data_IF_449346277473
#
_entry.id   IF_449346277473
#
_cell.length_a   1.000
_cell.length_b   1.000
_cell.length_c   1.000
_cell.angle_alpha   90.00
_cell.angle_beta   90.00
_cell.angle_gamma   90.00
#
_symmetry.space_group_name_H-M   'P 1'
#
loop_
_entity.id
_entity.type
_entity.pdbx_description
1 polymer ?
#
# COMPACT_ATOMS: atom_id res chain seq x y z
N UNK A 1 -27.61 18.66 20.73
CA UNK A 1 -26.59 17.82 20.95
C UNK A 1 -25.06 18.36 20.35
N UNK A 2 -24.32 18.16 21.40
CA UNK A 2 -23.25 18.77 20.85
C UNK A 2 -22.43 17.41 19.90
N UNK A 3 -21.93 18.14 18.42
CA UNK A 3 -21.62 16.94 18.01
C UNK A 3 -19.96 16.75 18.62
N UNK A 4 -19.41 15.10 19.30
CA UNK A 4 -18.42 14.67 19.03
C UNK A 4 -17.21 15.08 18.28
N UNK A 5 -16.24 15.26 18.76
CA UNK A 5 -14.79 15.88 18.43
C UNK A 5 -14.35 15.02 17.33
N UNK A 6 -14.35 15.28 16.25
CA UNK A 6 -13.50 14.45 15.41
C UNK A 6 -12.60 13.93 15.80
N UNK A 7 -11.98 12.69 16.08
CA UNK A 7 -10.72 12.68 16.17
C UNK A 7 -9.72 13.42 15.14
N UNK A 8 -8.72 14.34 16.02
CA UNK A 8 -7.35 15.08 14.92
C UNK A 8 -6.81 14.16 15.06
N UNK A 9 -6.66 12.73 14.95
CA UNK A 9 -5.85 11.63 14.50
C UNK A 9 -5.40 11.67 13.04
N UNK A 10 -4.02 11.58 12.78
CA UNK A 10 -4.29 11.41 11.18
C UNK A 10 -3.96 10.30 10.56
N UNK A 11 -3.73 9.23 11.77
CA UNK A 11 -4.14 7.92 11.66
C UNK A 11 -4.33 7.50 12.82
N UNK A 12 -4.74 5.88 12.91
CA UNK A 12 -4.53 4.77 13.88
C UNK A 12 -3.64 4.42 13.87
N UNK A 13 -3.01 4.18 14.89
CA UNK A 13 -1.85 3.23 15.19
C UNK A 13 -2.50 1.59 15.27
N UNK A 14 -1.49 0.98 14.57
CA UNK A 14 -1.69 -0.22 14.35
C UNK A 14 -1.66 -0.89 15.65
N UNK A 15 -2.44 -2.25 15.92
CA UNK A 15 -2.14 -3.32 16.73
C UNK A 15 -0.72 -3.84 17.02
N UNK A 16 -0.43 -4.55 18.57
CA UNK A 16 0.78 -5.01 18.89
C UNK A 16 0.95 -6.71 18.07
N UNK A 17 -0.10 -7.05 17.76
CA UNK A 17 -0.23 -8.19 16.58
C UNK A 17 0.03 -7.85 15.15
N UNK A 18 -0.53 -7.10 14.97
CA UNK A 18 0.00 -6.28 13.65
C UNK A 18 0.95 -6.05 12.98
N UNK A 19 1.74 -5.22 13.75
CA UNK A 19 2.91 -4.71 14.40
C UNK A 19 4.02 -6.21 14.47
N UNK A 20 3.57 -6.61 14.98
CA UNK A 20 4.23 -8.70 14.81
C UNK A 20 4.15 -9.19 13.63
N UNK A 21 2.74 -9.11 12.54
CA UNK A 21 2.57 -9.79 11.77
C UNK A 21 3.62 -9.22 10.49
N UNK A 22 3.50 -7.77 10.54
CA UNK A 22 4.53 -7.48 9.58
C UNK A 22 6.18 -7.51 9.42
N UNK A 23 6.41 -8.37 10.68
CA UNK A 23 7.74 -8.70 10.68
C UNK A 23 8.06 -9.98 10.10
N UNK A 24 6.82 -10.88 9.86
CA UNK A 24 7.00 -12.10 9.90
C UNK A 24 7.03 -12.38 8.22
N UNK A 25 8.08 -13.24 7.89
CA UNK A 25 8.09 -13.77 6.36
C UNK A 25 7.13 -14.45 5.85
N UNK A 26 5.55 -14.58 6.85
CA UNK A 26 4.02 -14.84 5.90
C UNK A 26 4.16 -13.27 5.48
N UNK A 27 4.25 -12.43 5.89
CA UNK A 27 3.51 -11.01 5.19
C UNK A 27 4.51 -10.92 4.50
N UNK A 28 5.97 -10.64 4.54
CA UNK A 28 7.28 -10.67 3.24
C UNK A 28 6.68 -11.35 1.84
N UNK A 29 6.02 -12.31 2.06
CA UNK A 29 6.07 -13.22 0.80
C UNK A 29 4.94 -13.54 0.28
N UNK A 30 4.00 -13.38 1.36
CA UNK A 30 2.58 -13.89 0.68
C UNK A 30 1.84 -12.65 0.52
N UNK A 31 2.31 -11.13 1.48
CA UNK A 31 1.05 -10.27 0.92
C UNK A 31 2.10 -9.46 0.70
N UNK A 32 3.16 -8.77 0.63
CA UNK A 32 4.22 -8.15 0.07
C UNK A 32 4.65 -7.92 -1.52
N UNK A 33 5.36 -9.76 -1.50
CA UNK A 33 5.95 -9.86 -2.95
C UNK A 33 4.70 -10.17 -3.58
N UNK A 34 4.05 -10.58 -2.94
CA UNK A 34 2.76 -11.07 -3.83
C UNK A 34 2.18 -9.74 -4.65
N UNK A 35 2.02 -8.98 -4.05
CA UNK A 35 1.30 -7.31 -4.23
C UNK A 35 1.98 -6.91 -5.45
N UNK A 36 3.93 -6.75 -5.13
CA UNK A 36 4.38 -6.46 -5.72
C UNK A 36 4.77 -7.29 -7.62
N UNK A 37 4.56 -8.87 -7.59
CA UNK A 37 4.65 -9.28 -8.80
C UNK A 37 3.01 -9.63 -9.29
N UNK A 38 2.07 -8.96 -8.59
CA UNK A 38 0.83 -8.83 -9.69
C UNK A 38 0.88 -7.15 -10.16
N UNK A 39 1.66 -6.30 -9.33
CA UNK A 39 1.24 -4.64 -9.80
C UNK A 39 2.86 -4.41 -11.08
N UNK A 40 3.67 -5.44 -11.18
CA UNK A 40 4.48 -5.40 -12.07
C UNK A 40 3.90 -5.94 -13.31
N UNK A 41 3.10 -6.91 -13.32
CA UNK A 41 1.98 -7.94 -14.61
C UNK A 41 1.65 -6.66 -15.28
N UNK A 42 0.72 -5.62 -13.95
CA UNK A 42 -0.60 -4.49 -14.48
C UNK A 42 0.71 -3.63 -14.70
N UNK A 43 2.11 -3.40 -14.55
CA UNK A 43 2.46 -2.09 -15.24
C UNK A 43 3.56 -2.34 -16.36
N UNK A 44 3.82 -3.85 -16.93
CA UNK A 44 4.55 -4.16 -17.84
C UNK A 44 4.84 -4.02 -19.11
N UNK A 45 3.65 -2.62 -19.61
CA UNK A 45 3.44 -2.30 -20.82
C UNK A 45 4.73 -1.54 -21.05
N UNK A 46 5.80 -0.99 -19.41
CA UNK A 46 6.18 0.47 -19.96
C UNK A 46 7.97 0.18 -19.68
N UNK A 47 8.71 -0.39 -20.48
CA UNK A 47 10.35 -0.14 -20.54
C UNK A 47 10.64 0.74 -19.90
N UNK A 48 10.48 1.69 -18.91
CA UNK A 48 10.85 2.70 -18.18
C UNK A 48 11.78 2.43 -17.53
N UNK A 49 13.04 3.30 -17.37
CA UNK A 49 14.08 3.38 -15.86
C UNK A 49 13.05 4.23 -15.02
N UNK A 50 13.23 3.93 -13.46
CA UNK A 50 12.58 4.67 -12.17
C UNK A 50 13.59 5.01 -11.44
N UNK A 51 14.21 6.05 -11.44
CA UNK A 51 16.12 6.43 -11.06
C UNK A 51 15.20 6.61 -9.40
N UNK A 52 14.29 7.16 -8.90
CA UNK A 52 13.93 7.58 -7.96
C UNK A 52 12.50 7.20 -7.83
N UNK A 53 12.57 6.03 -6.66
CA UNK A 53 10.79 5.53 -6.38
C UNK A 53 10.75 5.95 -4.60
N UNK A 54 9.28 6.02 -4.45
CA UNK A 54 8.90 6.43 -3.16
C UNK A 54 8.17 5.11 -2.82
N UNK A 55 8.57 4.80 -1.67
CA UNK A 55 7.98 3.60 -0.66
C UNK A 55 6.81 4.80 0.23
N UNK A 56 5.85 4.76 0.12
CA UNK A 56 4.81 5.43 1.15
C UNK A 56 4.05 4.56 2.12
N UNK A 57 4.37 5.22 3.03
CA UNK A 57 3.92 4.02 4.58
C UNK A 57 5.15 2.81 4.23
N UNK A 58 6.41 3.15 4.11
CA UNK A 58 7.45 2.00 4.36
C UNK A 58 7.32 1.19 5.47
N UNK A 59 7.04 1.51 6.52
CA UNK A 59 6.92 0.65 7.93
C UNK A 59 8.44 0.49 8.13
N UNK A 60 9.01 -0.83 8.08
CA UNK A 60 10.40 -1.15 8.80
C UNK A 60 10.71 -1.85 7.37
N UNK A 61 10.48 -1.16 6.18
CA UNK A 61 11.74 -1.19 5.01
C UNK A 61 11.95 -2.59 4.21
N UNK A 62 10.71 -3.18 4.40
CA UNK A 62 10.93 -4.59 4.00
C UNK A 62 10.28 -4.97 2.57
N UNK A 63 10.06 -4.01 1.49
CA UNK A 63 10.06 -3.04 0.90
C UNK A 63 11.49 -3.12 -0.24
N UNK A 64 12.12 -1.99 0.55
CA UNK A 64 13.05 -1.92 -0.11
C UNK A 64 14.34 -2.92 -0.68
N UNK A 65 14.78 -4.35 -0.35
CA UNK A 65 15.20 -4.90 -1.25
C UNK A 65 14.27 -5.57 -2.86
N UNK A 66 12.92 -5.63 -2.66
CA UNK A 66 12.49 -5.66 -3.24
C UNK A 66 11.91 -4.87 -4.43
N UNK A 67 12.12 -3.76 -4.24
CA UNK A 67 11.77 -2.78 -4.90
C UNK A 67 13.55 -2.46 -5.83
N UNK A 68 14.23 -2.72 -4.86
CA UNK A 68 15.87 -2.48 -5.63
C UNK A 68 16.24 -3.83 -6.95
N UNK A 69 15.65 -4.86 -6.41
CA UNK A 69 15.75 -5.76 -7.29
C UNK A 69 14.79 -5.72 -8.59
N UNK A 70 13.50 -5.10 -8.62
CA UNK A 70 12.94 -5.46 -9.33
C UNK A 70 13.20 -4.00 -10.35
N UNK A 71 13.18 -2.97 -9.91
CA UNK A 71 13.20 -1.54 -10.62
C UNK A 71 14.65 -0.88 -10.91
N UNK A 72 15.77 -1.41 -10.02
CA UNK A 72 16.70 -1.22 -10.30
C UNK A 72 17.31 0.31 -10.40
N UNK A 73 16.24 1.12 -8.98
CA UNK A 73 16.44 2.16 -8.94
C UNK A 73 18.15 3.11 -8.84
N UNK A 74 18.20 4.49 -8.75
CA UNK A 74 19.05 4.66 -8.16
C UNK A 74 19.38 5.19 -6.59
N UNK A 75 17.83 5.58 -6.55
CA UNK A 75 17.64 5.92 -4.98
C UNK A 75 16.15 5.62 -5.05
N UNK A 76 15.84 5.22 -2.96
CA UNK A 76 14.92 5.05 -2.56
C UNK A 76 14.63 5.83 -1.74
N UNK A 77 13.24 6.73 -1.59
CA UNK A 77 12.78 7.01 -0.48
C UNK A 77 12.06 6.72 0.25
N UNK A 78 12.03 6.30 1.30
CA UNK A 78 10.50 5.45 2.04
C UNK A 78 10.39 6.75 3.25
N UNK A 79 9.25 6.92 3.26
CA UNK A 79 8.70 7.83 4.34
C UNK A 79 7.01 6.81 5.10
N UNK A 80 7.52 7.42 6.50
CA UNK A 80 6.56 6.46 7.36
C UNK A 80 5.98 7.69 8.81
N UNK A 81 5.24 7.27 9.43
CA UNK A 81 4.58 8.15 9.91
C UNK A 81 5.39 8.34 11.50
N UNK A 82 5.36 6.35 11.46
CA UNK A 82 5.96 6.36 12.73
C UNK A 82 7.37 6.18 13.09
N UNK A 83 8.09 6.50 14.04
CA UNK A 83 9.43 6.98 13.96
C UNK A 83 10.30 5.55 14.43
N UNK A 84 9.70 4.49 15.25
CA UNK A 84 9.87 3.42 15.60
C UNK A 84 10.00 2.38 13.98
N UNK A 85 9.35 2.16 12.91
CA UNK A 85 9.34 2.29 11.91
C UNK A 85 10.56 2.09 10.90
N UNK A 86 10.78 3.86 11.06
CA UNK A 86 11.49 4.39 10.66
C UNK A 86 13.07 4.13 11.28
N UNK A 87 13.19 3.92 12.79
CA UNK A 87 14.58 3.47 13.00
C UNK A 87 14.63 1.71 12.38
N UNK A 88 13.72 1.08 12.34
CA UNK A 88 14.06 -0.44 11.59
C UNK A 88 14.19 -0.06 10.45
N UNK A 89 13.88 1.03 9.53
CA UNK A 89 14.10 0.86 7.96
C UNK A 89 15.02 1.00 8.04
N UNK A 90 15.58 1.74 8.92
CA UNK A 90 17.28 2.28 8.46
C UNK A 90 18.00 1.27 9.37
N UNK A 91 17.62 0.35 9.88
CA UNK A 91 18.48 -0.80 10.21
C UNK A 91 18.58 -2.01 9.12
N UNK A 92 17.25 -1.92 8.58
CA UNK A 92 17.04 -2.92 7.09
C UNK A 92 17.84 -2.88 6.13
N UNK A 93 17.70 -0.95 5.65
CA UNK A 93 18.79 -0.60 4.57
C UNK A 93 20.03 -0.97 4.49
N UNK A 94 20.56 -0.49 6.10
CA UNK A 94 21.90 -0.92 6.67
C UNK A 94 22.20 -2.63 6.43
N UNK A 95 21.31 -3.46 6.45
CA UNK A 95 21.86 -4.99 6.20
C UNK A 95 22.10 -4.89 4.87
N UNK A 96 21.47 -4.23 3.79
CA UNK A 96 21.51 -4.92 2.68
C UNK A 96 22.53 -4.15 1.42
N UNK A 97 23.14 -2.69 2.64
CA UNK A 97 23.88 -1.77 1.97
C UNK A 97 22.96 -1.13 0.97
N UNK A 98 21.44 -0.79 1.11
CA UNK A 98 20.82 0.08 0.03
C UNK A 98 20.91 1.57 0.56
N UNK A 99 20.92 2.07 -0.87
CA UNK A 99 20.59 3.83 -0.74
C UNK A 99 19.30 4.24 -0.67
N UNK A 100 18.62 3.95 0.57
CA UNK A 100 17.53 4.83 0.96
C UNK A 100 17.43 5.96 1.88
N UNK A 101 17.21 6.69 1.67
CA UNK A 101 16.80 8.44 2.19
C UNK A 101 15.31 8.00 2.62
N UNK A 102 15.15 8.23 4.42
CA UNK A 102 14.56 8.15 4.78
C UNK A 102 13.42 9.07 5.46
N UNK A 103 12.14 9.86 6.03
CA UNK A 103 11.59 10.52 6.11
C UNK A 103 10.66 10.30 7.40
N UNK A 104 10.73 10.48 8.38
CA UNK A 104 9.79 10.34 9.39
C UNK A 104 8.45 11.41 9.39
N UNK A 105 7.53 11.61 8.38
CA UNK A 105 6.64 12.02 7.92
C UNK A 105 4.89 11.88 7.49
N UNK A 106 4.05 12.53 7.99
CA UNK A 106 2.62 12.75 7.04
C UNK A 106 3.07 12.54 5.56
N UNK A 107 1.88 11.56 5.37
CA UNK A 107 1.78 10.71 3.66
C UNK A 107 1.02 12.50 3.14
N UNK A 108 0.17 13.22 3.71
CA UNK A 108 -0.39 14.52 3.21
C UNK A 108 0.17 15.68 3.66
N UNK A 109 1.34 15.32 3.89
CA UNK A 109 2.23 16.13 3.58
C UNK A 109 3.66 15.94 3.35
N UNK A 110 4.43 15.50 2.09
CA UNK A 110 5.27 14.95 1.57
C UNK A 110 6.95 16.05 1.81
N UNK A 111 7.61 15.49 2.57
CA UNK A 111 8.71 16.48 2.90
C UNK A 111 9.73 16.43 0.98
N UNK A 112 8.89 16.18 0.06
CA UNK A 112 9.64 15.83 -1.32
C UNK A 112 8.97 17.06 -2.07
N UNK A 113 9.94 17.35 -3.14
CA UNK A 113 10.03 18.17 -4.19
C UNK A 113 8.84 17.82 -5.02
N UNK A 114 7.88 18.62 -5.43
CA UNK A 114 6.99 18.53 -6.83
C UNK A 114 8.08 17.89 -7.79
N UNK A 115 7.46 16.82 -8.57
CA UNK A 115 7.69 16.05 -9.61
C UNK A 115 9.28 15.70 -9.26
N UNK A 116 9.30 15.11 -8.49
CA UNK A 116 11.09 14.68 -7.82
C UNK A 116 10.96 12.99 -8.12
N UNK A 117 9.72 12.29 -7.95
CA UNK A 117 9.65 10.59 -8.00
C UNK A 117 9.41 9.92 -9.51
N UNK A 118 9.83 9.02 -9.92
CA UNK A 118 9.35 8.20 -10.87
C UNK A 118 8.43 7.66 -10.85
N UNK A 119 8.68 6.88 -9.74
CA UNK A 119 7.24 6.00 -9.32
C UNK A 119 7.00 5.93 -7.97
N UNK A 120 5.74 5.63 -7.39
CA UNK A 120 5.28 5.69 -6.03
C UNK A 120 5.02 4.23 -5.83
N UNK A 121 5.14 3.95 -4.76
CA UNK A 121 4.83 2.34 -4.39
C UNK A 121 4.31 2.51 -3.13
N UNK A 122 2.75 1.87 -3.19
CA UNK A 122 1.97 2.26 -1.47
C UNK A 122 1.35 1.21 -1.27
N UNK A 123 1.78 0.21 -0.13
CA UNK A 123 0.94 -0.58 -0.53
C UNK A 123 0.89 -1.33 1.23
N UNK A 124 -0.69 -1.36 1.38
CA UNK A 124 -1.33 -1.58 2.81
C UNK A 124 -1.13 -0.37 3.93
N UNK A 125 -1.52 0.65 2.86
CA UNK A 125 -1.26 2.16 3.72
C UNK A 125 -2.07 3.00 3.29
N UNK A 126 -2.99 2.94 2.50
CA UNK A 126 -4.14 4.03 2.74
C UNK A 126 -5.44 3.44 3.45
N UNK A 127 -5.71 2.32 4.01
CA UNK A 127 -7.07 2.14 4.53
C UNK A 127 -6.41 2.51 6.12
N UNK A 128 -5.09 2.49 6.56
CA UNK A 128 -4.85 3.39 7.48
C UNK A 128 -5.08 4.95 7.81
N UNK A 129 -5.09 5.24 6.50
CA UNK A 129 -4.96 7.03 6.53
C UNK A 129 -6.65 7.53 6.60
N UNK A 130 -6.55 8.64 7.70
CA UNK A 130 -8.10 9.44 7.74
C UNK A 130 -7.81 10.76 6.46
N UNK A 131 -6.94 11.10 5.91
CA UNK A 131 -6.64 11.97 5.21
C UNK A 131 -6.14 11.17 4.05
N UNK A 132 -7.18 10.51 3.11
CA UNK A 132 -6.88 9.78 1.92
C UNK A 132 -6.49 10.79 0.68
N UNK A 133 -7.33 11.50 0.35
CA UNK A 133 -7.60 12.76 -0.64
C UNK A 133 -6.93 13.55 -0.49
N UNK A 134 -6.12 13.81 0.33
CA UNK A 134 -4.88 14.95 0.62
C UNK A 134 -3.57 13.96 0.04
N UNK A 135 -3.66 12.79 0.65
CA UNK A 135 -2.51 12.03 0.65
C UNK A 135 -2.34 11.51 -0.94
N UNK A 136 -3.58 11.26 -1.14
CA UNK A 136 -3.22 11.25 -3.23
C UNK A 136 -3.21 12.57 -3.94
N UNK A 137 -3.53 13.57 -3.27
CA UNK A 137 -3.11 15.12 -3.79
C UNK A 137 -1.37 15.23 -3.69
N UNK A 138 -0.79 14.83 -2.32
CA UNK A 138 0.30 15.02 -2.52
C UNK A 138 1.63 13.76 -3.21
N UNK A 139 1.01 12.70 -3.30
CA UNK A 139 1.07 11.33 -4.31
C UNK A 139 1.32 12.42 -5.81
N UNK A 140 0.56 12.60 -6.44
CA UNK A 140 0.46 13.06 -7.91
C UNK A 140 1.19 14.50 -7.81
N UNK A 141 1.43 15.68 -6.80
CA UNK A 141 2.61 16.49 -7.06
C UNK A 141 3.79 15.78 -6.63
N UNK A 142 4.18 15.20 -6.04
CA UNK A 142 5.55 14.61 -5.76
C UNK A 142 5.89 13.69 -7.02
N UNK A 143 5.33 13.03 -7.46
CA UNK A 143 5.20 12.19 -8.47
C UNK A 143 6.27 13.08 -10.06
N UNK A 144 6.72 12.67 -11.00
CA UNK A 144 6.94 13.28 -12.28
C UNK A 144 5.59 13.39 -13.38
N UNK A 145 5.83 14.22 -14.54
CA UNK A 145 4.64 13.77 -15.49
C UNK A 145 4.45 12.25 -16.28
N UNK A 146 3.71 11.67 -16.30
CA UNK A 146 4.27 10.26 -16.69
C UNK A 146 5.15 8.86 -15.66
N UNK A 147 4.70 9.81 -14.40
CA UNK A 147 5.22 9.08 -13.28
C UNK A 147 4.00 7.64 -12.96
N UNK A 148 4.42 6.41 -12.25
CA UNK A 148 3.57 5.70 -12.27
C UNK A 148 3.59 5.85 -10.22
N UNK A 149 2.54 5.64 -10.22
CA UNK A 149 1.72 5.02 -8.85
C UNK A 149 1.37 3.76 -8.98
N UNK A 150 2.03 3.06 -8.00
CA UNK A 150 1.68 1.26 -7.85
C UNK A 150 0.87 1.09 -6.50
N UNK A 151 -0.32 0.78 -6.38
CA UNK A 151 -1.35 0.65 -5.20
C UNK A 151 -1.61 -0.62 -5.04
N UNK A 152 -1.62 -1.14 -3.89
CA UNK A 152 -1.87 -2.52 -3.22
C UNK A 152 -2.94 -2.63 -1.84
N UNK A 153 -3.85 -2.42 -2.08
CA UNK A 153 -4.84 -2.25 -0.41
C UNK A 153 -6.26 -3.58 -0.42
N UNK A 154 -5.94 -3.23 0.85
CA UNK A 154 -7.23 -3.67 1.61
C UNK A 154 -8.92 -3.25 1.16
N UNK A 155 -9.74 -3.67 0.93
CA UNK A 155 -10.84 -3.24 0.79
C UNK A 155 -11.88 -3.44 2.26
N UNK A 156 -12.23 -2.45 2.28
CA UNK A 156 -13.92 -2.28 3.16
C UNK A 156 -14.08 -3.98 3.54
N UNK A 157 -14.58 -4.84 2.51
CA UNK A 157 -15.09 -5.80 2.89
C UNK A 157 -14.59 -6.82 3.51
N UNK A 158 -12.07 -6.81 3.45
CA UNK A 158 -11.65 -7.56 4.05
C UNK A 158 -11.50 -6.64 5.24
N UNK A 159 -11.52 -5.41 5.62
CA UNK A 159 -11.36 -4.66 6.74
C UNK A 159 -12.35 -5.30 7.56
N UNK A 160 -13.21 -4.62 7.16
CA UNK A 160 -15.00 -5.60 8.33
C UNK A 160 -14.84 -6.63 8.51
N UNK A 161 -14.57 -7.64 7.97
CA UNK A 161 -14.55 -9.06 8.14
C UNK A 161 -14.37 -9.26 9.94
N UNK A 162 -14.78 -9.96 10.75
CA UNK A 162 -14.53 -9.88 11.98
C UNK A 162 -13.23 -10.66 12.48
N UNK A 163 -12.20 -11.20 11.83
CA UNK A 163 -11.43 -11.78 12.68
C UNK A 163 -10.05 -10.46 12.20
N UNK A 164 -10.60 -9.63 11.57
CA UNK A 164 -8.94 -8.67 11.00
C UNK A 164 -9.77 -7.45 12.27
N UNK A 165 -10.63 -7.02 12.59
CA UNK A 165 -11.57 -6.35 13.41
C UNK A 165 -10.99 -6.83 14.71
N UNK A 166 -10.93 -8.05 14.61
CA UNK A 166 -10.46 -8.71 16.21
C UNK A 166 -8.90 -8.63 16.37
N UNK A 167 -8.12 -8.63 15.54
CA UNK A 167 -6.67 -8.78 15.44
C UNK A 167 -5.85 -7.08 15.11
N UNK A 168 -6.26 -6.38 14.35
CA UNK A 168 -5.67 -5.19 13.91
C UNK A 168 -6.78 -4.11 14.27
N UNK A 169 -5.89 -2.72 13.63
CA UNK A 169 -6.83 -1.53 14.19
C UNK A 169 -6.64 -0.62 12.86
N UNK A 170 -7.82 -0.03 12.56
CA UNK A 170 -8.32 0.55 11.36
C UNK A 170 -8.70 1.81 11.62
N UNK A 171 -9.18 2.81 11.15
CA UNK A 171 -10.14 3.57 11.30
C UNK A 171 -11.27 3.36 10.20
N UNK A 172 -11.92 2.84 10.97
CA UNK A 172 -13.52 1.92 10.22
C UNK A 172 -14.43 3.00 9.18
N UNK A 173 -14.39 4.22 9.66
CA UNK A 173 -15.41 5.38 8.56
C UNK A 173 -14.67 5.56 7.87
N UNK A 174 -13.43 5.59 7.40
CA UNK A 174 -12.85 6.10 6.29
C UNK A 174 -12.49 4.61 5.16
N UNK A 175 -12.74 3.19 5.29
CA UNK A 175 -12.81 1.97 4.37
C UNK A 175 -13.50 2.41 3.20
N UNK A 176 -12.60 1.56 2.45
CA UNK A 176 -13.40 1.97 0.49
C UNK A 176 -13.34 0.84 0.26
N UNK A 177 -14.24 0.46 -0.92
CA UNK A 177 -14.55 -0.93 -1.89
C UNK A 177 -13.27 -0.66 -2.72
N UNK A 178 -12.71 -1.37 -3.51
CA UNK A 178 -12.66 -1.61 -4.57
C UNK A 178 -12.75 -0.36 -5.55
N UNK A 179 -14.20 0.22 -6.25
CA UNK A 179 -14.10 0.59 -6.71
C UNK A 179 -14.18 2.46 -6.46
N UNK A 180 -14.78 2.43 -5.23
CA UNK A 180 -13.79 3.71 -4.47
C UNK A 180 -12.71 4.24 -3.95
N UNK A 181 -11.98 3.14 -4.12
CA UNK A 181 -10.43 3.42 -4.56
C UNK A 181 -10.24 3.83 -5.67
N UNK A 182 -10.41 3.16 -7.33
CA UNK A 182 -10.55 3.56 -8.15
C UNK A 182 -10.79 5.19 -8.71
N UNK A 183 -11.75 5.01 -7.84
CA UNK A 183 -12.58 6.66 -8.54
C UNK A 183 -12.13 7.42 -7.83
N UNK A 184 -11.21 7.53 -6.06
CA UNK A 184 -10.50 8.56 -5.57
C UNK A 184 -9.27 8.93 -5.94
N UNK A 185 -8.70 7.69 -6.56
CA UNK A 185 -6.77 7.75 -7.34
C UNK A 185 -6.95 8.52 -8.92
N UNK A 186 -8.16 8.21 -9.54
CA UNK A 186 -8.46 8.85 -10.51
C UNK A 186 -9.21 10.52 -10.63
N UNK A 187 -10.05 11.02 -9.19
CA UNK A 187 -10.10 12.08 -8.92
C UNK A 187 -8.74 13.06 -8.39
N UNK A 188 -8.08 12.40 -8.06
CA UNK A 188 -6.45 13.03 -7.57
C UNK A 188 -5.98 12.96 -9.12
N UNK A 189 -6.31 13.12 -10.34
CA UNK A 189 -5.01 13.41 -11.02
C UNK A 189 -4.80 12.62 -11.92
N UNK A 190 -5.39 11.11 -11.56
CA UNK A 190 -4.16 9.96 -12.23
C UNK A 190 -5.26 9.48 -13.09
N UNK A 191 -4.27 8.86 -14.42
CA UNK A 191 -4.55 7.86 -15.44
C UNK A 191 -4.56 6.18 -14.86
N UNK A 192 -5.80 5.85 -15.32
CA UNK A 192 -5.90 4.51 -15.16
C UNK A 192 -6.41 3.46 -16.14
N UNK A 193 -5.56 3.21 -16.90
CA UNK A 193 -5.80 2.49 -18.21
C UNK A 193 -6.78 1.27 -18.14
N UNK A 194 -7.20 0.87 -18.52
CA UNK A 194 -8.07 -0.88 -19.01
C UNK A 194 -7.26 -1.38 -18.83
N UNK A 195 -7.04 -2.77 -17.93
CA UNK A 195 -6.82 -3.53 -17.61
C UNK A 195 -5.70 -3.41 -16.28
N UNK A 196 -4.90 -2.10 -15.94
CA UNK A 196 -3.94 -1.83 -15.30
C UNK A 196 -4.84 -1.97 -13.54
N UNK A 197 -6.02 -2.55 -13.35
CA UNK A 197 -6.04 -3.42 -12.37
C UNK A 197 -6.50 -4.35 -11.90
N UNK A 198 -6.32 -5.38 -10.70
CA UNK A 198 -6.66 -6.32 -10.60
C UNK A 198 -7.14 -6.49 -9.25
N UNK A 199 -7.98 -7.85 -8.96
CA UNK A 199 -8.92 -8.14 -7.56
C UNK A 199 -8.63 -9.35 -7.37
N UNK A 200 -6.98 -9.47 -6.39
CA UNK A 200 -6.43 -10.36 -5.91
C UNK A 200 -7.72 -11.23 -4.32
N UNK A 201 -7.82 -12.70 -4.70
CA UNK A 201 -8.24 -13.17 -3.65
C UNK A 201 -7.37 -14.17 -3.02
N UNK A 202 -6.79 -14.17 -2.34
CA UNK A 202 -5.62 -15.13 -1.87
C UNK A 202 -6.05 -15.65 -0.64
N UNK A 203 -5.94 -16.65 -0.26
CA UNK A 203 -6.27 -17.35 0.79
C UNK A 203 -6.46 -16.57 2.11
N UNK A 204 -4.90 -15.44 2.53
CA UNK A 204 -5.44 -14.92 3.71
C UNK A 204 -6.08 -13.51 3.58
N UNK A 205 -6.44 -13.61 2.35
CA UNK A 205 -7.77 -12.38 2.57
C UNK A 205 -9.21 -12.87 2.40
N UNK A 206 -9.46 -14.23 2.36
CA UNK A 206 -11.02 -15.41 2.60
C UNK A 206 -10.96 -15.22 3.44
N UNK A 207 -12.84 -15.12 3.92
CA UNK A 207 -13.03 -15.73 5.06
C UNK A 207 -12.55 -16.49 5.64
N UNK A 208 -12.19 -17.75 5.45
CA UNK A 208 -12.05 -18.51 5.19
C UNK A 208 -11.18 -19.19 5.54
N UNK A 209 -9.64 -17.77 5.32
CA UNK A 209 -8.60 -18.32 5.05
C UNK A 209 -7.94 -19.62 4.08
N UNK A 210 -8.84 -20.00 3.06
CA UNK A 210 -8.65 -20.89 2.27
C UNK A 210 -8.38 -22.88 2.93
N UNK A 211 -9.29 -22.66 3.65
CA UNK A 211 -8.66 -24.21 4.70
C UNK A 211 -10.21 -24.83 4.04
N UNK A 212 -11.37 -24.22 3.26
CA UNK A 212 -12.49 -25.45 2.28
C UNK A 212 -11.64 -26.24 1.15
N UNK A 213 -11.15 -25.20 0.60
CA UNK A 213 -10.40 -25.58 -0.77
C UNK A 213 -9.21 -26.42 -0.13
N UNK A 214 -8.44 -26.05 0.90
CA UNK A 214 -7.28 -27.10 0.85
C UNK A 214 -7.74 -28.45 1.74
N UNK A 215 -8.39 -28.23 2.48
CA UNK A 215 -9.21 -29.65 2.75
C UNK A 215 -10.12 -30.02 2.33
N UNK A 216 -10.94 -29.49 2.07
CA UNK A 216 -12.02 -29.92 1.23
C UNK A 216 -12.13 -29.97 -0.61
N UNK A 217 -11.13 -29.25 -1.14
CA UNK A 217 -10.97 -29.15 -3.02
C UNK A 217 -12.31 -28.30 -3.25
N UNK A 218 -12.90 -27.64 -2.05
CA UNK A 218 -13.85 -26.51 -2.58
C UNK A 218 -13.26 -24.88 -2.84
N UNK A 219 -13.25 -25.12 -4.23
CA UNK A 219 -12.96 -23.62 -4.95
C UNK A 219 -14.50 -22.38 -3.85
N UNK A 220 -13.33 -21.18 -4.24
CA UNK A 220 -14.10 -20.00 -3.80
C UNK A 220 -15.21 -20.07 -4.64
N UNK A 221 -16.43 -19.17 -4.22
CA UNK A 221 -17.74 -18.49 -5.60
C UNK A 221 -17.02 -17.56 -6.46
N UNK A 222 -17.48 -17.55 -7.53
CA UNK A 222 -16.76 -16.67 -8.06
C UNK A 222 -17.54 -15.12 -8.24
N UNK A 223 -18.98 -14.86 -7.72
CA UNK A 223 -19.26 -14.22 -6.47
C UNK A 223 -18.83 -13.58 -5.21
N UNK A 224 -17.83 -13.74 -4.84
CA UNK A 224 -17.02 -13.11 -4.04
C UNK A 224 -17.17 -11.98 -3.59
N UNK A 225 -17.25 -11.27 -2.51
CA UNK A 225 -16.83 -9.96 -2.45
C UNK A 225 -14.99 -9.59 -2.75
N UNK A 226 -14.91 -8.09 -3.33
CA UNK A 226 -13.02 -7.81 -3.53
C UNK A 226 -12.84 -7.31 -2.18
N UNK A 227 -11.74 -8.30 -1.83
CA UNK A 227 -10.95 -8.31 -0.74
C UNK A 227 -9.94 -7.37 -0.50
N UNK A 228 -9.05 -7.35 -1.99
CA UNK A 228 -8.43 -6.99 -2.22
C UNK A 228 -7.90 -6.35 -3.24
N UNK A 229 -7.58 -4.74 -3.72
CA UNK A 229 -7.47 -4.27 -5.40
C UNK A 229 -5.54 -3.94 -5.32
N UNK A 230 -5.33 -4.35 -6.23
CA UNK A 230 -4.47 -3.79 -7.13
C UNK A 230 -4.30 -2.81 -8.44
N UNK A 231 -4.04 -1.97 -8.13
CA UNK A 231 -3.68 -0.71 -9.62
C UNK A 231 -2.58 -0.42 -10.01
N UNK A 232 -2.17 0.07 -11.20
CA UNK A 232 -1.25 0.93 -11.67
C UNK A 232 -1.96 2.20 -11.91
N UNK A 233 -1.45 2.81 -12.05
CA UNK A 233 -2.02 4.52 -12.75
C UNK A 233 -0.47 5.63 -12.89
N UNK A 234 -0.75 6.28 -13.61
CA UNK A 234 -0.38 7.31 -14.20
C UNK A 234 -0.42 8.50 -14.43
N UNK A 235 0.42 9.46 -13.26
CA UNK A 235 0.63 10.71 -13.49
C UNK A 235 0.38 11.43 -14.74
N UNK A 236 -0.89 12.09 -15.66
CA UNK A 236 -1.28 12.81 -16.85
C UNK A 236 -1.02 14.28 -16.29
#
# INVERSE_FOLDING_TARGET
MPSSPKSDRAHVPESSFGIWFLRTETWAVHVLERALVDLERLGSRNNRSYPVILDAGCGNGRSFQLLKDRFAPARIVGVDINPVMIAEAQSEAGRHALPVELHCADLARLPLADGSVDLLFCHQTLHHLVAQHETLGEFHRVLKPGGLLLVAESTRAYIHSWIIRLLFRHPMDVQRDAAEYIAMVRSAGFHIDPGSVSYPYLWWSRPDFGLRERIFGIKPASNHAETLVNLVATRI
#
